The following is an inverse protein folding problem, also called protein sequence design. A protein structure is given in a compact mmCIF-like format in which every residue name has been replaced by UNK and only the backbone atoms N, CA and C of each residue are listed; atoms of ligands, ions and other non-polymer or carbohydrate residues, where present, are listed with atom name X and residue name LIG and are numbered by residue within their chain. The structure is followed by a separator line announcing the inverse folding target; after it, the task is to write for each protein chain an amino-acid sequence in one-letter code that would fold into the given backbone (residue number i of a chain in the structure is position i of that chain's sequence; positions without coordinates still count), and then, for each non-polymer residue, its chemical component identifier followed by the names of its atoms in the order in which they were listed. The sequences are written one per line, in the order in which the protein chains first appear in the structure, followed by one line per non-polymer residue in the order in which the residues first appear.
data_IF_493632875744
#
_entry.id   IF_493632875744
#
_cell.length_a   1.000
_cell.length_b   1.000
_cell.length_c   1.000
_cell.angle_alpha   90.00
_cell.angle_beta   90.00
_cell.angle_gamma   90.00
#
_symmetry.space_group_name_H-M   'P 1'
#
loop_
_entity.id
_entity.type
_entity.pdbx_description
1 polymer ?
#
# COMPACT_ATOMS: atom_id res chain seq x y z
N UNK A 1 15.79 30.77 -11.50
CA UNK A 1 15.76 30.76 -9.69
C UNK A 1 14.68 31.21 -9.72
N UNK A 2 13.30 29.64 -9.82
CA UNK A 2 12.22 29.39 -8.72
C UNK A 2 12.40 28.56 -8.20
N UNK A 3 12.87 28.49 -6.66
CA UNK A 3 12.71 27.56 -5.83
C UNK A 3 11.00 27.80 -5.26
N UNK A 4 10.49 26.37 -6.36
CA UNK A 4 9.63 25.83 -5.77
C UNK A 4 9.23 25.53 -3.99
N UNK A 5 8.69 26.11 -3.33
CA UNK A 5 8.49 25.89 -2.24
C UNK A 5 6.94 24.85 -1.82
N UNK A 6 7.38 23.86 -1.95
CA UNK A 6 6.87 22.11 -2.18
C UNK A 6 5.96 22.77 -0.37
N UNK A 7 5.18 23.19 0.19
CA UNK A 7 4.49 23.43 1.35
C UNK A 7 4.25 22.09 1.53
N UNK A 8 5.02 21.07 2.33
CA UNK A 8 4.01 19.64 2.81
C UNK A 8 2.50 19.98 3.53
N UNK A 9 2.01 19.95 2.96
CA UNK A 9 0.68 19.86 3.49
C UNK A 9 0.95 19.10 4.83
N UNK A 10 0.16 20.16 6.00
CA UNK A 10 0.50 19.04 7.60
C UNK A 10 -0.92 18.86 7.76
N UNK A 11 -0.86 17.20 8.03
CA UNK A 11 -2.45 17.00 7.99
C UNK A 11 -2.71 17.45 9.95
N UNK A 12 -3.84 18.05 9.74
CA UNK A 12 -4.37 18.02 11.11
C UNK A 12 -5.43 17.50 11.53
N UNK A 13 -5.74 16.49 10.85
CA UNK A 13 -6.60 15.11 11.29
C UNK A 13 -6.62 14.70 12.80
N UNK A 14 -5.58 14.60 13.23
CA UNK A 14 -5.24 14.15 15.10
C UNK A 14 -5.68 15.37 15.76
N UNK A 15 -5.86 16.29 15.81
CA UNK A 15 -6.55 17.60 16.15
C UNK A 15 -7.94 17.25 15.87
N UNK A 16 -8.59 17.42 14.93
CA UNK A 16 -10.04 17.02 14.52
C UNK A 16 -10.80 16.03 15.30
N UNK A 17 -10.01 14.78 15.32
CA UNK A 17 -10.50 13.63 16.58
C UNK A 17 -9.98 13.77 17.71
N UNK A 18 -9.16 14.35 17.80
CA UNK A 18 -9.22 14.89 20.01
C UNK A 18 -9.81 15.77 19.94
N UNK A 19 -10.73 16.70 18.97
CA UNK A 19 -11.45 17.66 19.57
C UNK A 19 -12.89 16.89 19.70
N UNK A 20 -13.28 16.26 18.82
CA UNK A 20 -14.47 15.31 18.86
C UNK A 20 -14.67 14.30 19.76
N UNK A 21 -13.72 13.85 20.20
CA UNK A 21 -13.24 12.77 21.52
C UNK A 21 -13.71 13.63 22.76
N UNK A 22 -12.70 14.63 22.57
CA UNK A 22 -12.99 15.71 23.91
C UNK A 22 -14.71 15.81 23.89
N UNK A 23 -15.53 16.38 22.86
CA UNK A 23 -17.06 16.41 22.78
C UNK A 23 -17.84 15.47 23.34
N UNK A 24 -17.52 13.68 23.12
CA UNK A 24 -18.00 12.90 23.00
C UNK A 24 -18.18 12.65 25.01
N UNK A 25 -16.84 12.67 25.21
CA UNK A 25 -16.45 12.47 26.30
C UNK A 25 -17.47 13.27 26.95
N UNK A 26 -17.33 14.99 26.99
CA UNK A 26 -17.96 15.49 28.07
C UNK A 26 -19.69 14.96 27.88
N UNK A 27 -20.17 14.80 26.75
CA UNK A 27 -21.72 14.34 26.48
C UNK A 27 -21.85 12.89 27.04
N UNK A 28 -20.96 11.98 26.82
CA UNK A 28 -21.20 10.66 27.42
C UNK A 28 -20.97 10.57 29.10
N UNK A 29 -20.29 11.68 29.59
CA UNK A 29 -19.78 11.36 30.50
C UNK A 29 -18.95 10.29 30.96
N UNK A 30 -18.54 9.24 30.09
CA UNK A 30 -17.23 7.81 29.93
C UNK A 30 -16.00 8.91 29.86
N UNK A 31 -14.96 8.79 30.70
CA UNK A 31 -13.42 9.09 30.25
C UNK A 31 -13.00 7.80 29.93
N UNK A 32 -12.44 7.71 28.62
CA UNK A 32 -11.49 6.47 28.22
C UNK A 32 -10.14 6.73 28.31
N UNK A 33 -9.47 7.24 29.23
CA UNK A 33 -7.77 7.24 29.01
C UNK A 33 -7.05 6.68 28.27
N UNK A 34 -7.48 5.25 28.04
CA UNK A 34 -6.15 4.57 27.44
C UNK A 34 -6.52 3.81 25.76
N UNK A 35 -7.10 4.92 25.01
CA UNK A 35 -7.86 4.64 23.67
C UNK A 35 -6.75 4.61 22.59
N UNK A 36 -6.00 5.91 22.77
CA UNK A 36 -4.99 6.97 22.75
C UNK A 36 -3.52 5.37 22.59
N UNK A 37 -3.50 4.67 23.38
CA UNK A 37 -2.72 4.15 23.74
C UNK A 37 -2.42 2.35 23.30
N UNK A 38 -3.98 2.16 22.20
CA UNK A 38 -3.89 0.65 21.63
C UNK A 38 -3.26 0.51 20.52
N UNK A 39 -2.23 0.14 20.33
CA UNK A 39 -1.31 -0.17 18.96
C UNK A 39 -1.75 -1.13 17.85
N UNK A 40 -2.70 -2.08 18.30
CA UNK A 40 -3.56 -2.87 17.53
C UNK A 40 -4.64 -1.68 16.53
N UNK A 41 -4.95 -0.60 17.16
CA UNK A 41 -6.15 0.05 16.54
C UNK A 41 -5.05 0.85 15.63
N UNK A 42 -4.07 1.31 16.27
CA UNK A 42 -3.44 2.16 15.53
C UNK A 42 -2.61 1.65 14.24
N UNK A 43 -1.98 0.53 14.34
CA UNK A 43 -1.49 -0.59 13.13
C UNK A 43 -2.54 -0.61 12.12
N UNK A 44 -4.30 -0.75 12.70
CA UNK A 44 -4.73 -1.04 11.66
C UNK A 44 -5.49 0.17 11.16
N UNK A 45 -5.68 1.20 11.08
CA UNK A 45 -5.66 2.49 10.72
C UNK A 45 -4.36 3.07 9.81
N UNK A 46 -3.45 2.56 10.19
CA UNK A 46 -2.14 3.25 9.60
C UNK A 46 -2.14 2.18 8.52
N UNK A 47 -2.19 0.56 8.63
CA UNK A 47 -2.43 -0.03 7.16
C UNK A 47 -3.54 -0.07 5.99
N UNK A 48 -4.35 0.44 6.90
CA UNK A 48 -5.83 1.15 5.47
C UNK A 48 -5.40 2.72 5.16
N UNK A 49 -4.73 3.16 5.77
CA UNK A 49 -3.51 4.31 5.30
C UNK A 49 -2.86 4.25 4.07
N UNK A 50 -2.25 3.34 4.63
CA UNK A 50 -0.76 3.11 3.39
C UNK A 50 -1.54 1.75 2.35
N UNK A 51 -2.44 1.33 2.54
CA UNK A 51 -3.00 0.43 1.18
C UNK A 51 -3.60 1.53 0.12
N UNK A 52 -4.60 2.79 0.74
CA UNK A 52 -4.85 3.52 0.33
C UNK A 52 -4.08 4.13 -0.74
N UNK A 53 -3.22 4.42 -0.07
CA UNK A 53 -2.24 5.71 -0.34
C UNK A 53 -1.36 5.04 -1.53
N UNK A 54 -0.56 3.40 -1.79
CA UNK A 54 -0.12 2.95 -2.98
C UNK A 54 -1.38 2.63 -3.77
N UNK A 55 -2.33 2.28 -3.30
CA UNK A 55 -3.61 2.16 -4.54
C UNK A 55 -3.58 3.18 -5.29
N UNK A 56 -3.82 4.42 -4.76
CA UNK A 56 -3.74 5.80 -5.10
C UNK A 56 -3.15 6.00 -6.23
N UNK A 57 -1.76 5.77 -6.10
CA UNK A 57 -0.35 6.11 -6.22
C UNK A 57 -0.42 4.98 -7.63
N UNK A 58 -0.72 3.52 -7.68
CA UNK A 58 -0.70 2.82 -8.71
C UNK A 58 -1.59 3.05 -9.78
N UNK A 59 -3.10 4.08 -9.54
CA UNK A 59 -4.04 4.02 -10.33
C UNK A 59 -3.90 5.66 -10.95
N UNK A 60 -2.98 6.23 -10.24
CA UNK A 60 -2.14 7.70 -10.98
C UNK A 60 -1.39 7.08 -11.96
N UNK A 61 -0.41 6.10 -11.70
CA UNK A 61 0.41 6.01 -12.87
C UNK A 61 0.05 4.67 -13.53
N UNK A 62 -0.61 3.84 -13.60
CA UNK A 62 -1.75 3.12 -14.30
C UNK A 62 -2.02 4.07 -15.25
N UNK A 63 -3.16 4.96 -14.74
CA UNK A 63 -3.90 5.68 -15.80
C UNK A 63 -2.91 6.90 -16.90
N UNK A 64 -1.66 7.45 -16.79
CA UNK A 64 -0.73 7.33 -17.24
C UNK A 64 -0.16 6.38 -18.68
N UNK A 65 0.21 5.76 -17.80
CA UNK A 65 0.94 4.35 -18.38
C UNK A 65 0.00 4.37 -19.75
N UNK A 66 -1.45 3.99 -19.48
CA UNK A 66 -2.40 3.52 -20.03
C UNK A 66 -2.87 4.59 -21.59
N UNK A 67 -2.74 6.07 -21.01
CA UNK A 67 -2.90 7.19 -22.09
C UNK A 67 -1.60 6.64 -22.70
N UNK A 68 -0.60 7.47 -22.14
CA UNK A 68 1.00 7.11 -23.14
C UNK A 68 1.26 6.00 -23.98
N UNK A 69 0.62 4.75 -24.03
CA UNK A 69 0.30 3.43 -24.55
C UNK A 69 -0.51 3.58 -25.72
N UNK A 70 -1.70 4.60 -25.96
CA UNK A 70 -2.63 4.73 -26.98
C UNK A 70 -2.95 3.84 -26.91
N UNK A 71 -3.54 2.69 -25.92
CA UNK A 71 -4.76 1.65 -25.87
C UNK A 71 -6.12 2.36 -25.91
N UNK A 72 -6.50 2.56 -27.09
CA UNK A 72 -8.25 2.50 -27.32
C UNK A 72 -8.20 0.72 -28.32
N UNK A 73 -7.59 -0.43 -27.87
CA UNK A 73 -7.41 -1.65 -27.91
C UNK A 73 -8.00 -2.28 -26.26
N UNK A 74 -8.83 -2.57 -26.11
CA UNK A 74 -9.47 -2.90 -24.24
C UNK A 74 -8.12 -4.00 -23.77
N UNK A 75 -7.98 -5.06 -24.78
CA UNK A 75 -7.28 -6.65 -24.44
C UNK A 75 -5.92 -5.97 -23.87
N UNK A 76 -4.96 -4.91 -24.03
CA UNK A 76 -3.79 -4.59 -23.35
C UNK A 76 -3.37 -3.68 -22.59
N UNK A 77 -4.93 -2.81 -21.80
CA UNK A 77 -4.23 -1.65 -20.82
C UNK A 77 -4.04 -2.88 -19.64
N UNK A 78 -3.66 -1.98 -18.63
CA UNK A 78 -3.36 -2.54 -17.11
C UNK A 78 -4.82 -2.04 -16.27
N UNK A 79 -5.63 -2.96 -16.03
CA UNK A 79 -6.62 -2.77 -14.94
C UNK A 79 -6.26 -2.59 -13.40
N UNK A 80 -6.95 -2.31 -12.60
CA UNK A 80 -6.95 -2.18 -11.40
C UNK A 80 -8.68 -2.82 -10.68
N UNK A 81 -8.32 -3.73 -9.87
CA UNK A 81 -9.60 -4.34 -9.57
C UNK A 81 -9.33 -4.24 -8.08
N UNK A 82 -10.35 -4.03 -6.95
CA UNK A 82 -10.75 -4.24 -5.56
C UNK A 82 -11.08 -5.73 -5.66
N UNK A 83 -10.19 -6.54 -4.87
CA UNK A 83 -10.72 -7.58 -4.22
C UNK A 83 -11.83 -7.58 -2.93
N UNK A 84 -13.09 -8.90 -3.32
CA UNK A 84 -13.94 -8.30 -2.99
C UNK A 84 -13.98 -9.19 -1.45
N UNK A 85 -14.84 -8.43 -0.21
CA UNK A 85 -14.81 -9.01 1.02
C UNK A 85 -13.47 -8.66 1.94
N UNK A 86 -12.59 -8.00 1.26
CA UNK A 86 -11.26 -6.98 2.02
C UNK A 86 -11.31 -5.95 1.91
N UNK A 87 -10.36 -5.36 2.69
CA UNK A 87 -10.37 -4.17 3.14
C UNK A 87 -8.93 -3.63 2.63
N UNK A 88 -9.58 -2.65 1.22
CA UNK A 88 -8.65 -1.83 0.90
C UNK A 88 -7.67 -3.16 -0.33
N UNK A 89 -7.41 -4.17 -0.30
CA UNK A 89 -6.93 -4.96 -1.33
C UNK A 89 -7.49 -4.75 -2.62
N UNK A 90 -6.24 -4.94 -3.71
CA UNK A 90 -6.74 -4.52 -4.67
C UNK A 90 -5.20 -5.31 -5.79
N UNK A 91 -6.07 -5.55 -6.94
CA UNK A 91 -5.12 -6.44 -7.77
C UNK A 91 -4.75 -5.47 -9.49
N UNK A 92 -3.75 -5.71 -9.63
CA UNK A 92 -3.32 -5.18 -10.97
C UNK A 92 -3.19 -6.47 -12.05
N UNK A 93 -4.10 -6.04 -13.52
CA UNK A 93 -4.45 -7.15 -14.40
C UNK A 93 -3.97 -6.95 -16.00
N UNK A 94 -3.55 -7.94 -16.36
CA UNK A 94 -2.97 -7.55 -17.64
C UNK A 94 -2.40 -8.64 -18.48
N UNK A 95 -3.34 -8.92 -19.54
CA UNK A 95 -2.37 -10.25 -20.35
C UNK A 95 -2.04 -11.79 -19.31
N UNK A 96 -2.93 -11.98 -18.49
CA UNK A 96 -3.15 -13.09 -17.62
C UNK A 96 -2.63 -12.57 -16.41
N UNK A 97 -1.40 -12.02 -16.39
CA UNK A 97 -0.34 -11.69 -15.26
C UNK A 97 -1.40 -10.90 -14.27
N UNK A 98 -1.25 -10.95 -13.18
CA UNK A 98 -1.89 -10.77 -11.89
C UNK A 98 -0.64 -9.68 -11.08
N UNK A 99 -0.81 -8.97 -10.53
CA UNK A 99 0.07 -8.42 -9.40
C UNK A 99 -1.25 -8.22 -8.42
N UNK A 100 -1.13 -8.54 -6.79
CA UNK A 100 -1.57 -8.56 -6.08
C UNK A 100 -1.37 -7.86 -4.47
N UNK A 101 -1.59 -7.06 -4.15
CA UNK A 101 -1.40 -6.52 -2.74
C UNK A 101 -2.75 -6.52 -1.89
N UNK A 102 -1.91 -6.88 -0.51
CA UNK A 102 -3.09 -7.81 0.24
C UNK A 102 -2.73 -7.38 1.50
N UNK A 103 -3.38 -7.23 2.30
CA UNK A 103 -3.24 -6.67 4.13
C UNK A 103 -3.89 -8.22 5.06
N UNK A 104 -2.53 -8.58 5.03
CA UNK A 104 -2.78 -9.88 5.84
C UNK A 104 -2.76 -9.76 7.44
N UNK A 105 -2.67 -8.76 7.74
CA UNK A 105 -2.86 -8.14 9.23
C UNK A 105 -2.39 -6.85 9.41
N UNK A 106 -3.11 -6.49 10.59
CA UNK A 106 -2.44 -4.77 10.86
C UNK A 106 -1.44 -4.91 10.85
N UNK A 107 -0.11 -5.46 10.82
CA UNK A 107 1.44 -4.86 10.66
C UNK A 107 1.96 -5.83 9.46
N UNK A 108 1.06 -6.40 8.53
CA UNK A 108 1.27 -7.19 7.26
C UNK A 108 0.64 -6.94 6.30
N UNK A 109 1.30 -6.24 5.17
CA UNK A 109 1.01 -6.19 3.98
C UNK A 109 2.30 -6.97 2.52
N UNK A 110 1.39 -7.96 1.72
CA UNK A 110 1.98 -9.03 0.74
C UNK A 110 1.73 -8.80 -0.21
N UNK A 111 2.58 -8.45 -1.15
CA UNK A 111 2.99 -8.71 -2.55
C UNK A 111 3.58 -9.46 -3.64
N UNK A 112 2.61 -10.17 -4.22
CA UNK A 112 2.59 -10.92 -5.23
C UNK A 112 2.40 -11.37 -6.57
N UNK A 113 3.31 -12.00 -7.24
CA UNK A 113 2.60 -11.74 -9.05
C UNK A 113 2.12 -13.25 -9.09
N UNK A 114 0.51 -13.44 -9.58
CA UNK A 114 0.16 -14.44 -10.15
C UNK A 114 -0.18 -14.97 -11.70
N UNK A 115 0.99 -15.59 -11.95
CA UNK A 115 1.01 -15.94 -13.87
C UNK A 115 -0.13 -17.41 -13.64
N UNK A 116 -0.90 -17.82 -14.83
CA UNK A 116 -2.01 -18.80 -14.72
C UNK A 116 -2.08 -19.82 -14.08
N UNK A 117 -2.44 -19.40 -13.25
CA UNK A 117 -3.48 -19.81 -11.83
C UNK A 117 -2.86 -20.73 -11.12
N UNK A 118 -1.19 -21.17 -11.38
CA UNK A 118 -0.82 -22.23 -10.45
C UNK A 118 0.55 -21.62 -9.93
N UNK A 119 0.71 -20.56 -10.28
CA UNK A 119 1.99 -20.17 -9.26
C UNK A 119 2.34 -18.50 -9.13
N UNK A 120 2.48 -18.45 -8.01
CA UNK A 120 3.11 -17.01 -7.25
C UNK A 120 3.90 -16.73 -7.47
N UNK A 121 4.49 -15.86 -7.80
CA UNK A 121 5.84 -15.28 -7.92
C UNK A 121 5.95 -13.83 -7.32
N UNK A 122 7.34 -13.71 -6.82
CA UNK A 122 8.01 -12.49 -6.13
C UNK A 122 8.79 -11.84 -7.41
N UNK A 123 8.75 -10.72 -7.46
CA UNK A 123 9.50 -9.52 -8.02
C UNK A 123 11.09 -9.90 -7.62
N UNK A 124 11.50 -10.17 -8.99
CA UNK A 124 12.94 -10.83 -8.92
C UNK A 124 14.14 -9.12 -8.29
N UNK A 125 14.17 -9.40 -7.23
CA UNK A 125 15.43 -8.56 -6.50
C UNK A 125 16.51 -9.07 -7.20
N UNK A 126 17.32 -8.72 -7.67
CA UNK A 126 18.75 -9.45 -8.30
C UNK A 126 19.47 -9.35 -6.72
N UNK A 127 19.56 -10.33 -5.88
CA UNK A 127 20.51 -10.88 -4.61
C UNK A 127 20.14 -12.17 -4.24
N UNK A 128 20.82 -12.89 -4.80
CA UNK A 128 21.11 -14.26 -3.98
C UNK A 128 20.51 -14.48 -3.10
N UNK A 129 19.46 -15.86 -2.87
CA UNK A 129 19.74 -16.82 -2.13
C UNK A 129 18.94 -17.84 -2.04
N UNK A 130 19.20 -19.15 -2.39
CA UNK A 130 18.81 -20.39 -2.71
C UNK A 130 18.38 -21.12 -1.01
N UNK A 131 17.29 -21.02 -0.63
CA UNK A 131 16.22 -21.84 -0.08
C UNK A 131 14.52 -21.14 0.11
N UNK A 132 13.91 -21.65 0.03
CA UNK A 132 12.81 -22.19 -0.30
C UNK A 132 11.39 -21.57 0.08
N UNK A 133 11.46 -20.32 -0.44
CA UNK A 133 10.10 -19.10 0.07
C UNK A 133 10.53 -18.27 -1.44
N UNK A 134 10.28 -18.37 -2.63
CA UNK A 134 9.93 -17.59 -3.90
C UNK A 134 8.14 -17.74 -3.95
N UNK A 135 7.52 -16.67 -3.23
CA UNK A 135 6.26 -16.66 -3.80
C UNK A 135 5.58 -15.31 -3.33
N UNK A 136 6.06 -14.48 -2.48
CA UNK A 136 5.38 -13.25 -1.89
C UNK A 136 6.51 -12.15 -1.15
N UNK A 137 6.25 -10.78 -1.20
CA UNK A 137 7.31 -9.89 -0.65
C UNK A 137 6.17 -9.57 0.92
N UNK A 138 7.07 -9.54 1.80
CA UNK A 138 6.18 -8.72 2.79
C UNK A 138 6.80 -7.16 3.46
N UNK A 139 6.18 -6.68 3.40
CA UNK A 139 5.85 -5.45 3.99
C UNK A 139 5.20 -5.42 5.17
N UNK A 140 6.14 -5.03 6.10
CA UNK A 140 5.81 -4.98 8.02
C UNK A 140 5.70 -3.91 8.60
N UNK A 141 4.86 -3.08 9.42
CA UNK A 141 4.96 -2.41 10.01
C UNK A 141 6.20 -2.06 10.99
N UNK A 142 6.65 -1.07 11.61
CA UNK A 142 7.39 -1.31 12.43
C UNK A 142 7.03 -0.03 13.52
N UNK A 143 6.69 -0.19 14.94
CA UNK A 143 5.88 0.93 15.90
C UNK A 143 7.62 0.92 16.46
N UNK A 144 7.93 2.31 15.98
CA UNK A 144 8.62 3.24 16.60
C UNK A 144 8.28 3.95 17.77
N UNK A 145 8.68 4.94 18.50
CA UNK A 145 8.88 5.90 19.60
C UNK A 145 7.98 6.59 19.11
N UNK A 146 7.42 7.01 20.36
CA UNK A 146 5.51 8.15 20.29
C UNK A 146 5.01 7.55 19.32
N UNK A 147 4.81 5.85 18.95
CA UNK A 147 4.08 5.25 18.01
C UNK A 147 3.99 6.33 16.86
N UNK A 148 5.09 6.02 16.80
CA UNK A 148 5.55 6.58 14.81
C UNK A 148 5.51 5.03 14.14
N UNK A 149 4.61 4.80 13.26
CA UNK A 149 3.97 3.68 12.72
C UNK A 149 4.84 3.83 11.37
N UNK A 150 6.03 3.02 10.74
CA UNK A 150 6.61 2.96 9.47
C UNK A 150 6.47 1.64 8.90
N UNK A 151 6.17 2.03 7.30
CA UNK A 151 6.18 0.55 6.60
C UNK A 151 7.44 0.37 6.43
N UNK A 152 7.73 -1.00 6.65
CA UNK A 152 9.47 -1.74 6.61
C UNK A 152 9.59 -2.87 5.19
N UNK A 153 10.42 -2.91 4.29
CA UNK A 153 10.50 -3.96 3.53
C UNK A 153 12.23 -4.61 3.80
N UNK A 154 12.37 -5.90 4.27
CA UNK A 154 13.91 -5.92 5.07
C UNK A 154 14.47 -5.38 6.12
N UNK A 155 13.43 -4.92 6.88
CA UNK A 155 14.11 -3.74 7.94
C UNK A 155 14.51 -2.44 7.43
N UNK A 156 14.16 -1.93 6.31
CA UNK A 156 14.47 -0.33 5.95
C UNK A 156 12.69 -0.08 5.23
N UNK A 157 13.11 1.75 5.70
CA UNK A 157 11.72 1.95 5.92
C UNK A 157 11.18 1.88 4.17
N UNK A 158 10.02 1.89 3.72
CA UNK A 158 9.41 2.07 2.59
C UNK A 158 8.92 3.28 1.94
N UNK A 159 9.07 4.01 1.35
CA UNK A 159 8.66 5.35 0.40
C UNK A 159 7.55 4.99 -0.01
N UNK A 160 6.38 4.89 -0.34
CA UNK A 160 5.30 4.43 -1.33
C UNK A 160 5.63 4.77 -2.48
N UNK A 161 6.34 6.25 -2.99
CA UNK A 161 6.22 6.00 -4.48
C UNK A 161 7.36 5.05 -5.20
N UNK A 162 8.46 4.83 -4.52
CA UNK A 162 9.63 3.77 -4.70
C UNK A 162 8.82 2.64 -5.25
N UNK A 163 8.04 2.18 -4.03
CA UNK A 163 7.70 1.10 -3.98
C UNK A 163 6.78 0.87 -5.30
N UNK A 164 5.82 1.70 -5.08
CA UNK A 164 4.78 1.23 -6.98
C UNK A 164 5.78 1.36 -7.94
N UNK A 165 6.80 2.61 -7.88
CA UNK A 165 8.02 2.57 -9.49
C UNK A 165 8.33 1.12 -9.67
N UNK A 166 8.43 0.50 -8.53
CA UNK A 166 9.82 -1.21 -8.67
C UNK A 166 8.58 -1.74 -9.08
N UNK A 167 7.56 -2.12 -8.26
CA UNK A 167 6.19 -3.52 -8.84
C UNK A 167 5.82 -2.78 -10.02
N UNK A 168 5.30 -1.93 -10.52
CA UNK A 168 4.59 -1.73 -11.49
C UNK A 168 5.88 -1.83 -12.65
N UNK A 169 7.11 -1.05 -12.81
CA UNK A 169 7.64 -1.75 -13.47
C UNK A 169 8.15 -2.96 -13.84
N UNK A 170 8.09 -3.63 -12.71
CA UNK A 170 8.24 -5.68 -13.25
C UNK A 170 7.16 -5.84 -13.64
N UNK A 171 5.72 -5.86 -13.29
CA UNK A 171 4.48 -6.05 -14.08
C UNK A 171 4.43 -5.49 -15.69
N UNK A 172 4.76 -4.06 -15.75
CA UNK A 172 4.61 -3.95 -17.23
C UNK A 172 5.91 -4.95 -17.71
N UNK A 173 6.74 -4.86 -17.20
CA UNK A 173 7.18 -5.94 -18.57
C UNK A 173 7.44 -7.33 -18.31
N UNK A 174 6.86 -7.61 -17.09
CA UNK A 174 6.28 -9.57 -17.19
C UNK A 174 5.32 -9.63 -18.22
N UNK A 175 4.16 -8.66 -17.69
CA UNK A 175 2.80 -8.72 -18.23
C UNK A 175 3.08 -8.24 -20.16
N UNK A 176 4.40 -7.76 -20.83
CA UNK A 176 4.48 -7.43 -21.99
C UNK A 176 4.90 -8.60 -22.60
N UNK A 177 5.26 -9.85 -22.17
CA UNK A 177 5.18 -11.43 -22.92
C UNK A 177 4.53 -12.31 -23.52
#
# INVERSE_FOLDING_TARGET
MDQLNQQKEVSTKWIESLALEEINMEESGVVNFNDHLNPLHMLEESSIDFMDELREKFEIFVSKFNEYRGSHQSGSAIKIFKISNTINDFMLFRNSLRLIIARKAADLITIGFLANGKEVFSARLRSTDSSGSQGVHEVRAHLGPFNDITWRFNGEVVEPEALVRHYLSEFIRNSAR
#
